data_IF_665255762162
#
_entry.id   IF_665255762162
#
_cell.length_a   1.000
_cell.length_b   1.000
_cell.length_c   1.000
_cell.angle_alpha   90.00
_cell.angle_beta   90.00
_cell.angle_gamma   90.00
#
_symmetry.space_group_name_H-M   'P 1'
#
loop_
_entity.id
_entity.type
_entity.pdbx_description
1 polymer ?
#
# COMPACT_ATOMS: atom_id res chain seq x y z
N UNK A 1 56.08 -40.30 17.62
CA UNK A 1 56.14 -40.49 18.67
C UNK A 1 55.37 -39.17 19.63
N UNK A 2 54.40 -38.74 19.09
CA UNK A 2 53.24 -38.54 20.18
C UNK A 2 53.64 -36.93 21.03
N UNK A 3 53.09 -35.35 20.70
CA UNK A 3 52.10 -34.70 20.98
C UNK A 3 51.62 -35.01 22.74
N UNK A 4 52.09 -33.78 23.18
CA UNK A 4 51.33 -33.40 24.67
C UNK A 4 51.07 -31.85 24.11
N UNK A 5 50.05 -31.52 23.56
CA UNK A 5 48.48 -31.38 24.10
C UNK A 5 48.62 -30.13 25.20
N UNK A 6 48.48 -28.26 24.85
CA UNK A 6 48.64 -27.51 25.21
C UNK A 6 47.34 -27.70 25.53
N UNK A 7 46.22 -27.44 26.47
CA UNK A 7 44.75 -28.02 26.70
C UNK A 7 44.19 -26.54 26.70
N UNK A 8 45.01 -25.00 27.03
CA UNK A 8 44.79 -23.91 26.27
C UNK A 8 44.56 -23.79 25.37
N UNK A 9 44.96 -24.58 24.07
CA UNK A 9 44.79 -24.23 22.33
C UNK A 9 43.63 -24.52 21.98
N UNK A 10 43.11 -26.21 22.72
CA UNK A 10 42.19 -26.83 22.35
C UNK A 10 40.94 -26.15 22.50
N UNK A 11 40.70 -25.72 24.11
CA UNK A 11 40.01 -24.97 24.77
C UNK A 11 39.21 -23.47 23.77
N UNK A 12 40.09 -22.88 23.37
CA UNK A 12 40.33 -21.96 22.26
C UNK A 12 39.48 -22.09 20.77
N UNK A 13 40.02 -23.70 20.49
CA UNK A 13 39.58 -24.24 18.86
C UNK A 13 38.44 -24.64 19.11
N UNK A 14 37.97 -25.15 20.23
CA UNK A 14 36.18 -25.78 20.45
C UNK A 14 35.28 -24.73 21.00
N UNK A 15 36.26 -23.75 21.59
CA UNK A 15 35.28 -22.72 22.24
C UNK A 15 34.22 -21.48 20.90
N UNK A 16 35.34 -21.79 20.07
CA UNK A 16 35.09 -20.48 18.99
C UNK A 16 33.77 -21.25 17.94
N UNK A 17 34.14 -22.57 17.47
CA UNK A 17 33.29 -22.69 16.43
C UNK A 17 31.78 -22.96 17.14
N UNK A 18 31.87 -23.46 18.29
CA UNK A 18 30.60 -23.63 19.32
C UNK A 18 29.59 -22.38 19.30
N UNK A 19 30.62 -21.20 19.67
CA UNK A 19 30.10 -19.89 19.63
C UNK A 19 28.89 -19.39 18.54
N UNK A 20 29.91 -19.91 17.41
CA UNK A 20 29.58 -19.51 16.03
C UNK A 20 28.33 -20.41 15.69
N UNK A 21 28.14 -21.40 16.14
CA UNK A 21 26.76 -22.56 16.03
C UNK A 21 25.37 -21.36 16.72
N UNK A 22 25.85 -21.51 17.90
CA UNK A 22 24.73 -20.14 18.35
C UNK A 22 24.16 -18.97 17.85
N UNK A 23 25.04 -18.75 16.83
CA UNK A 23 24.25 -17.30 16.01
C UNK A 23 23.74 -17.95 14.75
N UNK A 24 22.90 -19.14 14.49
CA UNK A 24 22.25 -19.41 13.71
C UNK A 24 20.91 -19.11 14.07
N UNK A 25 20.53 -17.88 13.93
CA UNK A 25 18.86 -17.66 13.72
C UNK A 25 18.14 -18.16 12.84
N UNK A 26 17.13 -18.73 12.77
CA UNK A 26 15.94 -19.03 11.92
C UNK A 26 15.60 -17.14 11.64
N UNK A 27 15.75 -17.08 10.92
CA UNK A 27 15.13 -16.08 10.28
C UNK A 27 13.88 -16.11 9.73
N UNK A 28 12.77 -16.50 10.43
CA UNK A 28 11.27 -16.29 10.12
C UNK A 28 10.73 -15.50 9.30
N UNK A 29 11.00 -15.15 7.95
CA UNK A 29 10.39 -14.04 7.72
C UNK A 29 8.86 -14.35 7.47
N UNK A 30 8.07 -13.62 8.26
CA UNK A 30 6.88 -13.71 8.15
C UNK A 30 6.57 -12.73 7.24
N UNK A 31 6.07 -13.35 6.33
CA UNK A 31 5.85 -12.81 4.95
C UNK A 31 4.62 -12.54 5.21
N UNK A 32 4.49 -10.78 5.03
CA UNK A 32 3.26 -10.18 5.55
C UNK A 32 2.81 -10.44 4.17
N UNK A 33 1.29 -10.33 4.34
CA UNK A 33 0.60 -10.57 3.22
C UNK A 33 0.80 -9.47 2.78
N UNK A 34 0.95 -9.93 1.39
CA UNK A 34 1.43 -8.85 0.05
C UNK A 34 0.27 -7.73 -0.04
N UNK A 35 0.46 -6.86 1.18
CA UNK A 35 -0.61 -5.46 1.14
C UNK A 35 -0.50 -4.96 -0.59
N UNK A 36 0.86 -5.11 -0.89
CA UNK A 36 1.33 -4.82 -2.27
C UNK A 36 -0.29 -4.99 -3.16
N UNK A 37 -0.88 -5.75 -3.10
CA UNK A 37 -2.02 -6.87 -3.87
C UNK A 37 -3.41 -6.05 -3.58
N UNK A 38 -3.40 -4.70 -3.19
CA UNK A 38 -4.48 -3.68 -3.74
C UNK A 38 -4.53 -2.91 -5.20
N UNK A 39 -4.36 -3.90 -6.30
CA UNK A 39 -4.65 -2.76 -7.38
C UNK A 39 -5.58 -2.70 -8.11
N UNK A 40 -6.65 -1.26 -8.27
CA UNK A 40 -7.95 -1.08 -8.88
C UNK A 40 -7.63 -1.19 -10.33
N UNK A 41 -7.80 -2.07 -11.21
CA UNK A 41 -7.76 -1.29 -12.76
C UNK A 41 -9.30 -0.91 -12.89
N UNK A 42 -9.70 -0.04 -13.06
CA UNK A 42 -10.71 0.57 -13.61
C UNK A 42 -11.32 0.64 -14.93
N UNK A 43 -12.09 0.81 -15.59
CA UNK A 43 -12.69 0.82 -16.90
C UNK A 43 -14.10 1.27 -16.94
N UNK A 44 -13.78 2.96 -17.18
CA UNK A 44 -14.86 3.60 -17.54
C UNK A 44 -15.12 3.81 -19.11
N UNK A 45 -16.37 3.53 -19.53
CA UNK A 45 -16.83 3.50 -21.08
C UNK A 45 -17.95 4.55 -20.94
N UNK A 46 -17.66 5.46 -21.65
CA UNK A 46 -18.98 6.64 -21.67
C UNK A 46 -19.69 6.71 -23.03
N UNK A 47 -20.77 6.72 -22.39
CA UNK A 47 -22.10 6.60 -23.68
C UNK A 47 -22.05 7.86 -24.73
N UNK A 48 -22.48 7.40 -25.97
CA UNK A 48 -22.30 8.55 -27.16
C UNK A 48 -23.21 9.55 -27.17
N UNK A 49 -24.27 9.32 -25.74
CA UNK A 49 -24.99 10.18 -25.57
C UNK A 49 -24.85 10.71 -24.37
N UNK A 50 -23.69 10.90 -23.70
CA UNK A 50 -23.19 11.15 -22.18
C UNK A 50 -23.44 12.46 -21.91
N UNK A 51 -23.67 13.08 -20.55
CA UNK A 51 -23.70 14.77 -20.79
C UNK A 51 -24.32 15.47 -21.63
N UNK A 52 -25.56 15.38 -22.07
CA UNK A 52 -26.40 16.04 -23.08
C UNK A 52 -26.38 17.45 -23.07
N UNK A 53 -26.03 18.16 -23.81
CA UNK A 53 -25.98 20.19 -24.12
C UNK A 53 -27.44 20.08 -24.17
N UNK A 54 -27.26 21.65 -24.14
CA UNK A 54 -29.29 22.35 -24.52
C UNK A 54 -29.47 22.00 -25.80
N UNK A 55 -28.39 21.12 -27.03
CA UNK A 55 -28.84 21.28 -27.91
C UNK A 55 -28.84 19.53 -28.15
N UNK A 56 -28.95 18.28 -27.31
CA UNK A 56 -29.24 17.14 -27.07
C UNK A 56 -27.54 16.57 -27.63
N UNK A 57 -26.75 17.32 -27.79
CA UNK A 57 -25.19 16.57 -28.13
C UNK A 57 -24.60 16.30 -27.11
N UNK A 58 -23.89 15.08 -27.34
CA UNK A 58 -23.32 14.58 -26.19
C UNK A 58 -21.61 15.33 -25.89
N UNK A 59 -21.77 15.65 -24.55
CA UNK A 59 -20.48 16.90 -23.79
C UNK A 59 -19.09 15.97 -22.87
N UNK A 60 -18.55 16.29 -23.07
CA UNK A 60 -17.13 15.83 -21.70
C UNK A 60 -18.08 15.81 -20.29
N UNK A 61 -17.46 14.26 -19.21
CA UNK A 61 -17.43 15.14 -18.28
C UNK A 61 -16.15 14.65 -17.24
N UNK A 62 -16.47 15.47 -16.68
CA UNK A 62 -14.89 15.39 -15.36
C UNK A 62 -15.31 14.09 -14.82
N UNK A 63 -14.82 12.68 -14.22
CA UNK A 63 -14.52 11.75 -13.39
C UNK A 63 -13.87 11.86 -12.48
N UNK A 64 -14.13 11.97 -11.42
CA UNK A 64 -13.09 11.99 -9.82
C UNK A 64 -13.12 10.95 -9.16
N UNK A 65 -11.94 10.27 -8.79
CA UNK A 65 -11.89 8.93 -8.30
C UNK A 65 -11.56 9.36 -6.73
N UNK A 66 -12.32 8.11 -5.69
CA UNK A 66 -11.87 8.93 -4.46
C UNK A 66 -11.12 7.31 -3.95
N UNK A 67 -10.07 7.39 -3.29
CA UNK A 67 -9.94 6.57 -2.50
C UNK A 67 -10.35 7.19 -1.20
N UNK A 68 -11.20 5.91 0.02
CA UNK A 68 -11.19 6.66 1.43
C UNK A 68 -11.18 5.60 2.32
N UNK A 69 -10.93 6.68 3.40
CA UNK A 69 -10.62 5.02 4.74
C UNK A 69 -12.14 4.74 4.87
N UNK A 70 -13.38 5.71 5.17
CA UNK A 70 -14.48 5.88 5.29
C UNK A 70 -15.52 6.94 4.45
N UNK A 71 -16.89 5.82 3.88
CA UNK A 71 -17.09 7.08 2.90
C UNK A 71 -18.36 7.54 2.98
N UNK A 72 -18.92 7.81 4.66
CA UNK A 72 -19.40 8.74 5.50
C UNK A 72 -19.58 9.99 5.28
N UNK A 73 -18.58 11.16 5.44
CA UNK A 73 -18.33 12.19 4.99
C UNK A 73 -18.80 12.04 3.27
N UNK A 74 -18.17 11.85 2.84
CA UNK A 74 -18.42 11.93 1.32
C UNK A 74 -19.83 11.53 0.97
N UNK A 75 -20.42 10.90 1.48
CA UNK A 75 -21.90 10.35 1.20
C UNK A 75 -23.11 11.05 1.66
N UNK A 76 -22.76 11.89 2.84
CA UNK A 76 -23.55 12.90 3.59
C UNK A 76 -23.38 14.30 2.97
N UNK A 77 -22.09 14.85 2.11
CA UNK A 77 -21.80 15.93 1.67
C UNK A 77 -22.26 15.95 0.59
N UNK A 78 -23.16 17.50 0.25
CA UNK A 78 -23.47 18.12 -1.66
C UNK A 78 -22.32 18.05 -2.01
N UNK A 79 -22.70 18.01 -3.53
CA UNK A 79 -21.90 18.34 -4.76
C UNK A 79 -21.15 19.27 -4.48
N UNK A 80 -21.57 20.51 -3.83
CA UNK A 80 -20.28 21.59 -4.37
C UNK A 80 -19.42 21.60 -3.34
N UNK A 81 -19.36 21.47 -2.05
CA UNK A 81 -18.67 21.19 -1.18
C UNK A 81 -17.90 20.25 -1.66
N UNK A 82 -18.12 18.94 -2.29
CA UNK A 82 -16.97 17.98 -2.75
C UNK A 82 -16.06 18.57 -3.76
N UNK A 83 -17.07 19.38 -5.21
CA UNK A 83 -16.44 19.92 -6.03
C UNK A 83 -15.18 20.90 -5.50
N UNK A 84 -15.73 21.78 -4.68
CA UNK A 84 -14.96 22.82 -4.50
C UNK A 84 -13.39 22.71 -3.26
N UNK A 85 -14.38 21.97 -2.76
CA UNK A 85 -13.30 21.81 -0.86
C UNK A 85 -12.81 20.48 -0.70
N UNK A 86 -13.18 19.25 -1.65
CA UNK A 86 -13.11 17.55 -1.11
C UNK A 86 -12.12 17.51 -0.01
N UNK A 87 -11.26 18.10 -0.05
CA UNK A 87 -9.89 18.07 0.81
C UNK A 87 -10.47 18.58 2.40
N UNK A 88 -11.33 19.31 2.15
CA UNK A 88 -11.64 19.76 3.87
C UNK A 88 -13.00 19.04 4.18
N UNK A 89 -13.55 18.30 3.19
CA UNK A 89 -14.77 17.78 3.63
C UNK A 89 -14.58 16.33 4.19
N UNK A 90 -13.93 16.14 3.42
CA UNK A 90 -13.79 14.58 3.69
C UNK A 90 -12.21 14.60 4.37
N UNK A 91 -11.26 15.49 5.08
CA UNK A 91 -10.54 15.50 5.72
C UNK A 91 -9.09 14.44 6.39
N UNK A 92 -9.23 13.58 6.55
CA UNK A 92 -8.88 12.09 7.36
C UNK A 92 -9.29 10.85 6.33
N UNK A 93 -10.33 10.57 5.93
CA UNK A 93 -10.95 9.49 5.34
C UNK A 93 -10.30 9.79 3.95
N UNK A 94 -10.04 11.18 3.15
CA UNK A 94 -9.25 11.10 2.07
C UNK A 94 -7.93 10.71 1.80
N UNK A 95 -8.03 9.12 1.25
CA UNK A 95 -6.55 8.93 1.08
C UNK A 95 -6.21 9.25 -0.21
N UNK A 96 -6.76 9.02 -1.78
CA UNK A 96 -6.04 9.48 -2.97
C UNK A 96 -7.48 10.00 -3.70
N UNK A 97 -7.18 11.03 -4.60
CA UNK A 97 -7.95 11.63 -5.78
C UNK A 97 -7.12 11.59 -7.25
N UNK A 98 -7.93 11.06 -7.86
CA UNK A 98 -7.44 11.01 -9.55
C UNK A 98 -8.74 11.56 -10.02
N UNK A 99 -7.91 12.85 -11.56
CA UNK A 99 -9.70 13.10 -11.98
C UNK A 99 -9.04 12.72 -13.59
N UNK A 100 -9.84 12.75 -14.28
CA UNK A 100 -10.00 12.30 -15.80
C UNK A 100 -11.12 13.08 -16.35
N UNK A 101 -10.86 13.38 -18.19
CA UNK A 101 -11.72 13.79 -18.58
C UNK A 101 -11.68 12.73 -19.86
#
# INVERSE_FOLDING_TARGET
MNEWRNPTRWLCAVAMPFALLLLSGCGSSDALPDLESQRLDLSVKASDKVNPDNQKKAAPIEIRVYELKNDAAFTTADYWSLHDNDKSVLTDDLVRRDSFI
#
